data_IF_672682963818
#
_entry.id   IF_672682963818
#
_cell.length_a   1.000
_cell.length_b   1.000
_cell.length_c   1.000
_cell.angle_alpha   90.00
_cell.angle_beta   90.00
_cell.angle_gamma   90.00
#
_symmetry.space_group_name_H-M   'P 1'
#
loop_
_entity.id
_entity.type
_entity.pdbx_description
1 polymer ?
#
# COMPACT_ATOMS: atom_id res chain seq x y z
N UNK A 1 6.16 -0.96 -22.48
CA UNK A 1 6.20 -1.28 -21.10
C UNK A 1 5.15 -1.53 -20.53
N UNK A 2 5.19 -2.99 -19.95
CA UNK A 2 3.83 -2.85 -19.20
C UNK A 2 3.83 -2.59 -17.54
N UNK A 3 2.91 -1.58 -17.27
CA UNK A 3 2.71 -0.90 -15.69
C UNK A 3 2.61 -2.24 -14.81
N UNK A 4 3.10 -2.28 -13.61
CA UNK A 4 2.55 -3.23 -13.10
C UNK A 4 1.19 -3.53 -12.49
N UNK A 5 0.53 -4.74 -12.32
CA UNK A 5 -0.64 -4.49 -12.17
C UNK A 5 -1.18 -4.97 -10.83
N UNK A 6 -1.71 -3.98 -9.46
CA UNK A 6 -1.36 -4.13 -8.29
C UNK A 6 -2.91 -4.27 -7.98
N UNK A 7 -3.24 -5.25 -7.50
CA UNK A 7 -4.34 -6.36 -6.60
C UNK A 7 -4.38 -6.14 -5.55
N UNK A 8 -5.76 -5.36 -4.53
CA UNK A 8 -5.71 -5.09 -3.14
C UNK A 8 -7.20 -5.82 -2.72
N UNK A 9 -6.94 -6.71 -1.68
CA UNK A 9 -8.21 -6.84 -0.87
C UNK A 9 -7.83 -6.47 0.46
N UNK A 10 -8.76 -5.90 1.32
CA UNK A 10 -8.72 -5.96 2.70
C UNK A 10 -9.64 -6.26 3.15
N UNK A 11 -9.51 -6.91 4.61
CA UNK A 11 -10.45 -7.50 5.55
C UNK A 11 -10.41 -6.89 7.14
N UNK A 12 -11.16 -6.90 7.80
CA UNK A 12 -10.76 -6.50 9.38
C UNK A 12 -10.33 -7.68 9.90
N UNK A 13 -8.99 -7.40 10.39
CA UNK A 13 -9.04 -8.58 11.51
C UNK A 13 -8.05 -8.05 13.09
N UNK A 14 -9.60 -8.73 13.96
CA UNK A 14 -8.85 -7.63 15.58
C UNK A 14 -9.35 -6.32 15.42
N UNK A 15 -8.51 -5.38 15.95
CA UNK A 15 -8.65 -4.06 15.39
C UNK A 15 -8.02 -3.14 14.50
N UNK A 16 -7.63 -3.79 13.51
CA UNK A 16 -6.96 -3.50 12.59
C UNK A 16 -7.44 -4.05 10.76
N UNK A 17 -6.92 -3.46 10.16
CA UNK A 17 -7.01 -4.19 8.75
C UNK A 17 -6.10 -5.03 8.44
N UNK A 18 -6.44 -6.30 7.72
CA UNK A 18 -5.29 -6.55 6.95
C UNK A 18 -5.23 -6.38 5.48
N UNK A 19 -4.83 -6.12 4.84
CA UNK A 19 -4.64 -6.09 3.18
C UNK A 19 -3.71 -6.53 2.62
N UNK A 20 -4.13 -7.90 1.58
CA UNK A 20 -3.33 -9.21 0.76
C UNK A 20 -2.96 -8.01 -0.44
N UNK A 21 -2.19 -7.93 -0.84
CA UNK A 21 -1.69 -7.47 -1.64
C UNK A 21 -1.38 -8.27 -3.08
N UNK A 22 -1.39 -8.25 -4.22
CA UNK A 22 -0.55 -9.19 -5.34
C UNK A 22 -0.29 -8.27 -6.06
N UNK A 23 1.39 -8.13 -6.92
CA UNK A 23 1.75 -7.26 -7.94
C UNK A 23 2.12 -8.44 -8.31
N UNK A 24 1.89 -7.92 -9.91
CA UNK A 24 2.03 -8.92 -11.38
C UNK A 24 3.16 -7.80 -12.01
N UNK A 25 4.24 -8.05 -12.57
CA UNK A 25 5.00 -7.79 -13.06
C UNK A 25 5.60 -8.52 -14.51
N UNK A 26 4.87 -8.69 -15.57
CA UNK A 26 5.31 -9.88 -16.96
C UNK A 26 4.91 -10.95 -16.29
N UNK A 27 5.78 -11.81 -16.51
CA UNK A 27 5.48 -13.26 -15.75
C UNK A 27 5.52 -13.39 -14.19
N UNK A 28 5.89 -12.35 -13.16
CA UNK A 28 6.43 -12.43 -12.27
C UNK A 28 5.23 -12.11 -11.29
N UNK A 29 4.82 -12.25 -10.11
CA UNK A 29 4.23 -11.94 -9.29
C UNK A 29 4.91 -12.78 -7.71
N UNK A 30 4.59 -11.11 -7.23
CA UNK A 30 4.89 -11.12 -5.85
C UNK A 30 3.89 -11.01 -4.93
N UNK A 31 3.41 -11.21 -3.63
CA UNK A 31 2.68 -11.14 -2.83
C UNK A 31 2.81 -10.61 -1.21
N UNK A 32 2.38 -9.74 -0.76
CA UNK A 32 2.41 -8.81 -0.03
C UNK A 32 1.43 -9.07 1.17
N UNK A 33 1.48 -8.70 2.47
CA UNK A 33 0.41 -8.63 3.69
C UNK A 33 1.01 -7.25 4.53
N UNK A 34 0.30 -6.20 4.55
CA UNK A 34 0.52 -5.25 5.07
C UNK A 34 -1.27 -5.31 6.20
N UNK A 35 -0.86 -4.61 7.08
CA UNK A 35 -1.58 -4.06 7.95
C UNK A 35 -1.80 -2.61 7.88
N UNK A 36 -3.06 -2.07 8.75
CA UNK A 36 -3.25 -0.70 8.47
C UNK A 36 -3.98 -0.56 10.00
N UNK A 37 -3.45 0.27 10.39
CA UNK A 37 -4.40 0.69 12.03
C UNK A 37 -5.55 1.69 11.71
N UNK A 38 -6.68 1.33 12.02
CA UNK A 38 -7.81 2.54 11.56
C UNK A 38 -7.16 4.26 11.78
N UNK A 39 -6.33 4.47 12.61
CA UNK A 39 -5.58 5.88 12.91
C UNK A 39 -4.86 6.24 11.96
N UNK A 40 -4.20 5.22 11.03
CA UNK A 40 -3.86 5.93 9.69
C UNK A 40 -4.68 5.60 8.50
N UNK A 41 -5.66 4.86 8.57
CA UNK A 41 -6.99 5.32 7.21
C UNK A 41 -7.51 6.41 7.61
N UNK A 42 -7.42 7.06 8.48
CA UNK A 42 -8.30 8.05 8.71
C UNK A 42 -6.95 9.25 8.91
N UNK A 43 -6.02 9.07 8.81
CA UNK A 43 -4.43 10.19 8.91
C UNK A 43 -4.94 10.34 7.29
N UNK A 44 -4.52 9.60 6.65
CA UNK A 44 -3.99 9.19 5.05
C UNK A 44 -4.80 9.61 4.33
N UNK A 45 -6.03 8.95 4.14
CA UNK A 45 -7.81 9.16 3.85
C UNK A 45 -9.01 8.80 4.30
N UNK A 46 -8.87 9.83 5.02
CA UNK A 46 -10.12 9.72 6.10
C UNK A 46 -11.67 9.69 5.73
N UNK A 47 -11.72 9.66 4.00
CA UNK A 47 -12.97 9.76 3.69
C UNK A 47 -13.56 8.36 3.04
N UNK A 48 -12.31 7.35 3.44
CA UNK A 48 -12.40 5.91 2.63
C UNK A 48 -13.24 4.55 3.54
N UNK A 49 -14.16 4.06 3.35
CA UNK A 49 -14.42 3.41 4.02
C UNK A 49 -13.60 1.95 4.55
N UNK A 50 -12.73 1.35 3.64
CA UNK A 50 -11.65 0.65 4.31
C UNK A 50 -9.91 1.32 3.22
N UNK A 51 -8.77 0.81 3.23
CA UNK A 51 -8.09 0.93 3.16
C UNK A 51 -7.53 0.55 1.58
N UNK A 52 -7.95 0.11 0.83
CA UNK A 52 -7.66 -0.94 -0.54
C UNK A 52 -7.33 0.30 -1.24
N UNK A 53 -8.08 1.46 -1.40
CA UNK A 53 -7.06 2.43 -2.08
C UNK A 53 -6.27 3.38 -2.11
N UNK A 54 -5.81 3.16 -0.53
CA UNK A 54 -4.90 3.90 0.30
C UNK A 54 -3.25 3.00 0.50
N UNK A 55 -3.61 1.80 0.66
CA UNK A 55 -3.17 0.38 -0.08
C UNK A 55 -2.13 0.60 -1.51
N UNK A 56 -3.11 0.85 -2.17
CA UNK A 56 -2.61 0.39 -3.51
C UNK A 56 -2.01 1.48 -4.01
N UNK A 57 -2.52 3.02 -3.82
CA UNK A 57 -1.18 4.29 -3.92
C UNK A 57 -0.28 4.30 -3.39
N UNK A 58 -0.10 3.61 -2.60
CA UNK A 58 1.22 3.05 -1.38
C UNK A 58 2.07 2.31 -2.57
N UNK A 59 1.75 1.25 -2.77
CA UNK A 59 2.35 0.24 -3.84
C UNK A 59 2.68 1.47 -5.16
N UNK A 60 1.93 1.98 -5.80
CA UNK A 60 2.39 2.71 -6.90
C UNK A 60 3.24 3.48 -6.76
N UNK A 61 3.24 4.08 -4.97
CA UNK A 61 4.21 4.76 -4.80
C UNK A 61 5.84 4.07 -4.58
N UNK A 62 5.32 3.41 -4.00
CA UNK A 62 6.90 2.28 -3.88
C UNK A 62 7.33 1.64 -5.15
N UNK A 63 6.37 1.08 -5.95
CA UNK A 63 6.52 0.45 -7.28
C UNK A 63 7.37 1.41 -8.12
N UNK A 64 7.43 2.66 -7.76
CA UNK A 64 7.78 3.67 -9.14
C UNK A 64 9.22 3.97 -8.52
N UNK A 65 10.01 3.08 -7.01
CA UNK A 65 10.93 3.41 -6.48
C UNK A 65 12.17 2.47 -6.24
N UNK A 66 11.38 0.98 -6.72
CA UNK A 66 12.07 -0.42 -6.37
C UNK A 66 10.91 -1.62 -7.03
N UNK A 67 11.64 -2.29 -7.08
CA UNK A 67 10.74 -3.66 -7.72
C UNK A 67 10.26 -4.02 -6.95
N UNK A 68 8.94 -4.77 -7.58
CA UNK A 68 8.10 -5.68 -6.53
C UNK A 68 8.61 -6.69 -5.31
N UNK A 69 10.07 -7.22 -6.17
CA UNK A 69 10.71 -8.38 -5.40
C UNK A 69 11.37 -7.79 -3.80
N UNK A 70 11.63 -6.60 -4.28
CA UNK A 70 12.22 -5.66 -2.73
C UNK A 70 11.33 -5.01 -1.62
N UNK A 71 10.45 -5.28 -2.47
CA UNK A 71 9.12 -4.50 -1.16
C UNK A 71 9.18 -5.72 0.17
N UNK A 72 8.98 -5.53 1.23
CA UNK A 72 8.70 -6.82 1.87
C UNK A 72 7.14 -7.14 1.81
N UNK A 73 7.40 -8.29 2.43
CA UNK A 73 6.44 -9.44 2.10
C UNK A 73 5.26 -9.10 3.38
N UNK A 74 5.78 -8.64 4.43
CA UNK A 74 5.03 -8.46 5.30
C UNK A 74 5.09 -7.22 6.06
N UNK A 75 4.53 -6.05 6.37
CA UNK A 75 4.62 -4.64 6.96
C UNK A 75 3.14 -4.25 7.33
N UNK A 76 3.93 -3.65 8.23
CA UNK A 76 2.76 -2.46 8.79
C UNK A 76 2.79 -1.21 8.29
N UNK A 77 1.85 -0.81 7.22
CA UNK A 77 1.66 0.56 6.95
C UNK A 77 2.90 1.25 6.81
N UNK A 78 2.75 2.67 8.17
CA UNK A 78 3.52 2.50 8.50
C UNK A 78 5.15 2.63 8.17
N UNK A 79 5.42 1.34 8.12
CA UNK A 79 6.73 0.87 7.87
C UNK A 79 7.18 1.45 6.65
N UNK A 80 7.02 1.95 5.57
CA UNK A 80 7.20 2.77 4.13
C UNK A 80 8.00 4.12 4.82
N UNK A 81 7.62 4.78 5.76
CA UNK A 81 8.54 5.87 6.54
C UNK A 81 9.98 5.53 6.62
N UNK A 82 9.94 4.34 7.08
CA UNK A 82 11.60 4.49 7.48
C UNK A 82 12.79 4.30 6.08
N UNK A 83 12.01 3.94 4.97
CA UNK A 83 12.42 4.38 3.89
C UNK A 83 12.65 4.82 3.14
N UNK A 84 11.11 5.90 3.17
CA UNK A 84 11.22 7.11 2.30
C UNK A 84 10.14 7.50 2.93
N UNK A 85 11.09 8.71 3.72
CA UNK A 85 10.38 9.70 4.59
C UNK A 85 9.24 10.96 3.76
N UNK A 86 8.84 11.09 2.94
CA UNK A 86 7.48 11.67 2.76
C UNK A 86 6.66 11.10 1.78
N UNK A 87 6.41 9.77 2.27
CA UNK A 87 5.66 9.15 1.52
C UNK A 87 4.22 9.26 1.90
N UNK A 88 3.89 9.82 3.09
CA UNK A 88 2.82 9.90 3.33
C UNK A 88 2.12 11.62 2.71
N UNK A 89 2.71 12.23 2.48
CA UNK A 89 2.91 13.86 1.95
C UNK A 89 2.00 13.26 0.18
N UNK A 90 3.25 12.32 -0.24
CA UNK A 90 3.05 12.08 -1.56
C UNK A 90 1.60 11.15 -2.17
N UNK A 91 1.07 10.31 -0.69
CA UNK A 91 -0.18 9.02 -1.15
C UNK A 91 -0.79 10.33 -0.51
N UNK A 92 -0.80 11.00 0.33
CA UNK A 92 -1.88 11.89 0.38
C UNK A 92 -2.08 12.75 -0.54
N UNK A 93 -1.37 13.49 -1.19
CA UNK A 93 -1.76 14.32 -2.57
C UNK A 93 -2.46 13.05 -3.61
N UNK A 94 -2.10 12.46 -3.90
CA UNK A 94 -2.39 11.25 -4.91
C UNK A 94 -4.18 10.87 -4.53
N UNK A 95 -4.34 10.81 -3.09
CA UNK A 95 -5.43 10.44 -2.94
C UNK A 95 -6.28 11.79 -3.30
N UNK A 96 -5.85 12.78 -2.74
CA UNK A 96 -7.15 14.10 -2.95
C UNK A 96 -6.83 14.98 -4.24
N UNK A 97 -5.65 14.38 -5.43
CA UNK A 97 -5.78 14.97 -6.88
C UNK A 97 -6.00 14.38 -7.60
#
# INVERSE_FOLDING_TARGET
MTKPDVDVRCGREGDRWLCLVRVREGPFATEHRVTVAPADLIRLDPTAADPERLVRTAFTFLLERESASSILRSFDLPVIGRYFPGWESDVRARLTG
#
